data_IF_496123271722
#
_entry.id   IF_496123271722
#
_cell.length_a   1.000
_cell.length_b   1.000
_cell.length_c   1.000
_cell.angle_alpha   90.00
_cell.angle_beta   90.00
_cell.angle_gamma   90.00
#
_symmetry.space_group_name_H-M   'P 1'
#
loop_
_entity.id
_entity.type
_entity.pdbx_description
1 polymer ?
#
# COMPACT_ATOMS: atom_id res chain seq x y z
N UNK A 1 -10.73 -1.95 15.69
CA UNK A 1 -11.94 -1.55 14.91
C UNK A 1 -12.49 -2.61 14.23
N UNK A 2 -13.68 -2.63 14.21
CA UNK A 2 -14.40 -3.74 13.28
C UNK A 2 -16.09 -3.17 12.99
N UNK A 3 -16.42 -4.02 11.84
CA UNK A 3 -17.56 -3.40 10.89
C UNK A 3 -17.69 -2.03 10.86
N UNK A 4 -17.06 -0.94 10.61
CA UNK A 4 -17.02 0.44 10.42
C UNK A 4 -17.28 0.44 9.12
N UNK A 5 -18.39 1.20 8.77
CA UNK A 5 -18.09 1.91 7.18
C UNK A 5 -17.75 3.32 6.75
N UNK A 6 -16.93 3.92 6.43
CA UNK A 6 -16.20 5.12 5.89
C UNK A 6 -16.82 5.41 4.41
N UNK A 7 -17.88 6.64 3.97
CA UNK A 7 -18.19 7.07 2.59
C UNK A 7 -17.69 8.25 3.12
N UNK A 8 -17.50 8.51 1.00
CA UNK A 8 -17.02 9.79 0.41
C UNK A 8 -16.04 10.22 1.82
N UNK A 9 -14.77 10.02 1.35
CA UNK A 9 -13.54 11.14 2.77
C UNK A 9 -13.14 11.73 1.39
N UNK A 10 -12.89 13.08 2.02
CA UNK A 10 -12.31 14.43 1.40
C UNK A 10 -10.85 13.79 0.83
N UNK A 11 -10.05 12.93 2.25
CA UNK A 11 -9.04 12.57 1.48
C UNK A 11 -8.89 10.99 1.82
N UNK A 12 -7.66 10.70 2.72
CA UNK A 12 -7.61 9.15 3.46
C UNK A 12 -8.98 8.75 4.29
N UNK A 13 -9.33 7.41 4.31
CA UNK A 13 -10.62 6.96 4.94
C UNK A 13 -10.02 6.77 6.04
N UNK A 14 -9.40 5.90 6.72
CA UNK A 14 -8.33 5.34 7.88
C UNK A 14 -6.88 5.59 7.78
N UNK A 15 -6.66 6.13 8.76
CA UNK A 15 -4.82 6.48 8.78
C UNK A 15 -4.97 5.74 10.68
N UNK A 16 -4.07 4.70 10.10
CA UNK A 16 -2.99 4.18 11.64
C UNK A 16 -1.82 4.67 11.32
N UNK A 17 -1.27 5.50 11.97
CA UNK A 17 -0.29 6.42 12.35
C UNK A 17 0.27 6.23 13.50
N UNK A 18 1.72 5.96 13.94
CA UNK A 18 2.14 5.68 15.20
C UNK A 18 1.42 4.77 16.38
N UNK A 19 0.93 3.42 15.47
CA UNK A 19 0.28 3.26 16.51
C UNK A 19 1.32 1.55 16.63
N UNK A 20 0.53 0.78 17.58
CA UNK A 20 1.26 -0.77 17.98
C UNK A 20 -0.03 -1.80 18.22
N UNK A 21 -0.09 -2.73 17.74
CA UNK A 21 -0.93 -4.05 18.01
C UNK A 21 -2.70 -3.32 17.49
N UNK A 22 -2.52 -2.92 16.45
CA UNK A 22 -4.17 -2.35 15.92
C UNK A 22 -4.23 -3.70 14.78
N UNK A 23 -5.96 -4.08 15.36
CA UNK A 23 -6.54 -4.83 14.46
C UNK A 23 -7.89 -3.68 13.70
N UNK A 24 -7.98 -4.21 12.26
CA UNK A 24 -8.79 -3.93 11.90
C UNK A 24 -9.51 -4.82 10.89
N UNK A 25 -10.45 -5.02 10.99
CA UNK A 25 -11.59 -5.95 10.35
C UNK A 25 -13.37 -5.74 10.06
N UNK A 26 -13.54 -6.18 9.25
CA UNK A 26 -15.19 -6.18 8.64
C UNK A 26 -15.17 -4.46 8.37
N UNK A 27 -13.99 -3.93 7.78
CA UNK A 27 -14.80 -2.79 7.27
C UNK A 27 -14.82 -2.48 5.98
N UNK A 28 -15.76 -1.50 5.60
CA UNK A 28 -16.25 -1.19 4.50
C UNK A 28 -15.81 0.43 3.71
N UNK A 29 -15.14 0.55 2.57
CA UNK A 29 -14.57 1.52 2.13
C UNK A 29 -15.01 1.62 0.72
N UNK A 30 -15.64 2.91 1.07
CA UNK A 30 -16.80 3.35 -0.46
C UNK A 30 -16.31 5.25 -0.60
N UNK A 31 -15.24 5.33 -1.77
CA UNK A 31 -15.70 6.80 -2.66
C UNK A 31 -15.62 6.56 -4.36
N UNK A 32 -15.49 7.43 -4.83
CA UNK A 32 -15.77 7.10 -5.85
C UNK A 32 -14.33 6.95 -6.92
N UNK A 33 -14.31 6.19 -7.69
CA UNK A 33 -13.11 5.57 -8.26
C UNK A 33 -11.87 6.16 -9.05
N UNK A 34 -12.33 8.17 -9.06
CA UNK A 34 -11.79 9.09 -9.89
C UNK A 34 -11.11 10.02 -8.92
N UNK A 35 -11.56 9.72 -7.45
CA UNK A 35 -11.75 11.02 -6.22
C UNK A 35 -9.91 10.78 -5.73
N UNK A 36 -9.34 11.95 -6.39
CA UNK A 36 -8.18 11.98 -5.89
C UNK A 36 -7.45 11.77 -4.36
N UNK A 37 -6.81 11.11 -4.11
CA UNK A 37 -6.67 11.10 -2.41
C UNK A 37 -7.15 10.46 -1.70
N UNK A 38 -8.03 9.43 -1.71
CA UNK A 38 -9.03 9.28 -1.51
C UNK A 38 -8.50 7.40 -0.85
N UNK A 39 -7.52 7.69 -0.11
CA UNK A 39 -6.53 6.37 0.06
C UNK A 39 -7.32 5.58 1.42
N UNK A 40 -7.67 4.37 1.45
CA UNK A 40 -8.83 3.60 2.05
C UNK A 40 -8.15 2.83 3.44
N UNK A 41 -7.36 2.50 2.93
CA UNK A 41 -6.63 1.77 4.48
C UNK A 41 -5.17 2.60 4.50
N UNK A 42 -4.59 3.85 5.44
CA UNK A 42 -2.96 4.78 5.12
C UNK A 42 -2.49 3.78 6.48
N UNK A 43 -1.50 3.27 6.55
CA UNK A 43 -0.24 2.28 7.62
C UNK A 43 1.24 3.37 7.52
N UNK A 44 1.17 3.91 8.72
CA UNK A 44 2.66 4.38 8.67
C UNK A 44 3.30 4.60 10.18
N UNK A 45 4.15 4.45 10.45
CA UNK A 45 4.89 4.74 11.72
C UNK A 45 4.48 4.06 12.70
N UNK A 46 3.93 2.35 12.11
CA UNK A 46 3.08 1.55 13.10
C UNK A 46 3.72 -0.01 13.18
N UNK A 47 3.45 -0.67 14.31
CA UNK A 47 3.95 -2.01 14.35
C UNK A 47 2.71 -2.87 14.29
N UNK A 48 2.85 -4.44 14.31
CA UNK A 48 1.63 -5.11 14.46
C UNK A 48 0.38 -4.89 14.17
N UNK A 49 -0.12 -4.83 13.00
CA UNK A 49 -1.39 -4.04 12.12
C UNK A 49 -1.53 -5.39 11.85
N UNK A 50 -2.79 -5.20 11.98
CA UNK A 50 -3.72 -7.06 11.14
C UNK A 50 -4.99 -5.81 10.58
N UNK A 51 -5.46 -5.98 9.30
CA UNK A 51 -6.07 -5.54 8.63
C UNK A 51 -6.65 -6.93 7.97
N UNK A 52 -8.11 -7.43 8.30
CA UNK A 52 -9.21 -8.54 7.53
C UNK A 52 -10.37 -7.98 6.78
N UNK A 53 -10.23 -8.84 6.27
CA UNK A 53 -12.27 -9.23 5.55
C UNK A 53 -12.87 -7.96 5.32
N UNK A 54 -12.00 -7.29 4.51
CA UNK A 54 -12.35 -5.56 4.57
C UNK A 54 -12.36 -5.70 2.88
N UNK A 55 -13.62 -4.59 2.64
CA UNK A 55 -14.06 -4.47 1.17
C UNK A 55 -13.71 -2.88 0.76
N UNK A 56 -13.08 -2.78 -0.15
CA UNK A 56 -12.16 -1.17 -0.32
C UNK A 56 -12.17 -0.62 -1.54
N UNK A 57 -13.21 0.32 -1.82
CA UNK A 57 -13.68 0.62 -3.25
C UNK A 57 -13.06 2.12 -3.19
N UNK A 58 -12.44 2.89 -3.52
CA UNK A 58 -12.14 4.37 -3.54
C UNK A 58 -11.02 4.77 -4.90
N UNK A 59 -10.54 5.72 -5.45
CA UNK A 59 -10.11 6.30 -6.58
C UNK A 59 -8.68 6.98 -6.68
N UNK A 60 -8.16 6.14 -4.72
CA UNK A 60 -6.46 5.92 -4.74
C UNK A 60 -6.14 4.61 -4.50
N UNK A 61 -4.79 4.38 -3.85
CA UNK A 61 -4.45 3.42 -3.19
C UNK A 61 -5.46 2.46 -1.75
N UNK A 62 -6.30 1.22 -2.06
CA UNK A 62 -6.88 0.81 -1.10
C UNK A 62 -6.29 0.47 0.46
N UNK A 63 -4.53 0.21 0.10
CA UNK A 63 -3.84 0.32 1.42
C UNK A 63 -2.24 1.20 1.01
N UNK A 64 -2.63 1.94 1.47
CA UNK A 64 -0.89 2.39 1.51
C UNK A 64 -0.01 2.25 2.56
N UNK A 65 1.32 1.54 2.11
CA UNK A 65 2.19 1.47 3.39
C UNK A 65 3.07 2.43 3.04
N UNK A 66 3.28 3.66 4.44
CA UNK A 66 4.43 4.30 4.42
C UNK A 66 5.42 3.80 5.43
N UNK A 67 6.03 4.36 5.58
CA UNK A 67 7.63 4.33 6.10
C UNK A 67 7.85 4.20 7.59
N UNK A 68 8.34 3.43 8.25
CA UNK A 68 8.55 2.77 9.77
C UNK A 68 7.40 2.23 9.94
N UNK A 69 7.02 1.34 8.85
CA UNK A 69 5.96 0.13 9.04
C UNK A 69 6.44 -1.51 9.31
N UNK A 70 6.01 -1.98 10.25
CA UNK A 70 6.72 -2.94 10.51
C UNK A 70 5.70 -4.30 10.87
N UNK A 71 5.80 -5.26 10.94
CA UNK A 71 5.09 -6.70 11.05
C UNK A 71 3.43 -6.49 10.84
N UNK A 72 3.44 -6.10 9.48
CA UNK A 72 1.83 -5.72 8.66
C UNK A 72 1.33 -7.15 8.39
N UNK A 73 0.14 -7.09 8.69
CA UNK A 73 -0.45 -8.44 8.29
C UNK A 73 -1.84 -7.96 7.31
N UNK A 74 -2.38 -8.44 6.40
CA UNK A 74 -3.40 -7.82 5.36
C UNK A 74 -3.57 -9.29 5.04
N UNK A 75 -5.26 -9.86 5.27
CA UNK A 75 -5.46 -11.07 4.77
C UNK A 75 -7.54 -10.86 4.72
N UNK A 76 -7.50 -11.58 2.95
CA UNK A 76 -9.10 -11.35 2.97
C UNK A 76 -9.56 -10.07 2.24
N UNK A 77 -9.01 -9.48 1.60
CA UNK A 77 -9.41 -8.38 0.80
C UNK A 77 -10.03 -8.37 -0.43
N UNK A 78 -11.24 -7.70 -0.42
CA UNK A 78 -11.37 -7.24 -1.33
C UNK A 78 -11.08 -5.70 -2.10
N UNK A 79 -10.14 -5.38 -3.20
CA UNK A 79 -9.72 -4.10 -3.35
C UNK A 79 -10.56 -3.42 -4.70
N UNK A 80 -10.72 -2.73 -5.28
CA UNK A 80 -10.93 -1.88 -6.05
C UNK A 80 -12.52 -1.70 -6.45
N UNK A 81 -12.94 -0.18 -7.59
CA UNK A 81 -11.86 0.19 -7.94
C UNK A 81 -10.76 1.04 -6.79
N UNK A 82 -9.25 1.20 -7.45
CA UNK A 82 -8.41 2.19 -6.78
C UNK A 82 -7.09 2.07 -7.90
N UNK A 83 -6.19 2.35 -6.93
CA UNK A 83 -4.64 2.33 -7.74
C UNK A 83 -3.97 0.78 -6.69
N UNK A 84 -4.76 0.09 -6.31
CA UNK A 84 -4.26 -1.20 -5.92
C UNK A 84 -3.79 -1.43 -4.03
N UNK A 85 -2.59 -2.06 -3.84
CA UNK A 85 -2.29 -2.28 -2.59
C UNK A 85 -0.41 -1.12 -2.92
N UNK A 86 -0.18 -0.13 -1.97
CA UNK A 86 0.98 0.15 -2.92
C UNK A 86 1.99 0.43 -1.08
N UNK A 87 3.15 -0.06 -1.36
CA UNK A 87 4.28 0.02 -0.33
C UNK A 87 5.00 1.58 -0.86
N UNK A 88 5.34 2.68 0.09
CA UNK A 88 5.37 4.20 -0.67
C UNK A 88 4.68 5.25 -0.56
N UNK A 89 5.21 6.34 -0.74
CA UNK A 89 6.49 6.41 -1.95
C UNK A 89 7.21 6.45 -0.56
N UNK A 90 8.37 5.72 -0.43
CA UNK A 90 9.49 5.59 0.09
C UNK A 90 10.76 6.65 -0.24
N UNK A 91 11.56 6.37 0.46
CA UNK A 91 13.11 7.24 0.19
C UNK A 91 12.70 9.13 -0.30
N UNK A 92 11.22 9.30 0.61
CA UNK A 92 11.44 10.72 0.72
C UNK A 92 12.17 11.60 1.23
N UNK A 93 12.84 11.04 2.08
CA UNK A 93 14.32 11.19 3.15
C UNK A 93 16.09 10.96 2.97
N UNK A 94 16.70 11.62 3.00
CA UNK A 94 17.96 11.03 3.19
C UNK A 94 17.73 9.74 4.58
N UNK A 95 17.17 10.45 5.55
CA UNK A 95 17.02 9.59 6.68
C UNK A 95 15.54 9.08 6.99
N UNK A 96 15.14 8.21 6.69
CA UNK A 96 13.74 7.48 6.57
C UNK A 96 14.25 6.26 7.35
N UNK A 97 13.30 5.92 8.27
CA UNK A 97 12.62 4.08 8.45
C UNK A 97 12.36 3.61 7.17
N UNK A 98 12.61 2.23 7.28
CA UNK A 98 11.84 1.35 6.22
C UNK A 98 10.69 0.67 6.59
N UNK A 99 9.92 0.04 5.78
CA UNK A 99 8.76 -1.05 5.55
C UNK A 99 9.68 -2.68 5.93
N UNK A 100 9.28 -3.03 6.91
CA UNK A 100 9.58 -4.49 7.02
C UNK A 100 8.68 -5.46 7.65
N UNK A 101 8.63 -6.61 7.35
CA UNK A 101 7.88 -7.77 7.49
C UNK A 101 6.16 -7.30 7.30
N UNK A 102 6.43 -7.18 5.72
CA UNK A 102 4.64 -6.99 5.22
C UNK A 102 4.19 -8.47 4.99
N UNK A 103 3.02 -8.99 5.06
CA UNK A 103 2.34 -10.21 4.36
C UNK A 103 1.25 -9.46 4.20
N UNK A 104 1.20 -9.84 2.70
CA UNK A 104 -0.73 -9.68 1.79
C UNK A 104 -0.77 -10.91 1.34
N UNK A 105 -1.93 -11.67 1.80
CA UNK A 105 -2.62 -13.28 1.98
C UNK A 105 -4.12 -13.05 1.56
N UNK A 106 -4.36 -13.96 0.22
CA UNK A 106 -5.89 -13.83 -0.24
C UNK A 106 -6.35 -12.65 -0.61
N UNK A 107 -5.62 -11.92 -1.68
CA UNK A 107 -6.58 -10.47 -1.79
C UNK A 107 -7.18 -10.67 -3.28
N UNK A 108 -8.27 -10.05 -3.35
CA UNK A 108 -8.88 -9.99 -4.57
C UNK A 108 -8.99 -8.31 -5.33
N UNK A 109 -7.93 -8.20 -6.62
CA UNK A 109 -8.25 -7.11 -7.11
C UNK A 109 -9.24 -6.84 -7.90
N UNK A 110 -10.03 -5.52 -8.53
CA UNK A 110 -11.00 -5.86 -9.21
C UNK A 110 -11.01 -4.65 -9.78
N UNK A 111 -10.18 -4.48 -11.35
CA UNK A 111 -10.79 -3.11 -11.89
C UNK A 111 -9.49 -2.05 -11.36
N UNK A 112 -8.89 -2.19 -11.15
CA UNK A 112 -8.04 -1.35 -10.28
C UNK A 112 -6.45 -0.79 -11.25
N UNK A 113 -5.89 -0.21 -10.88
CA UNK A 113 -5.03 0.55 -12.12
C UNK A 113 -3.78 -0.38 -11.97
N UNK A 114 -3.25 -0.60 -10.47
CA UNK A 114 -2.08 -1.59 -10.27
C UNK A 114 -2.77 -2.77 -8.78
N UNK A 115 -2.54 -4.09 -9.42
CA UNK A 115 -2.76 -5.07 -8.17
C UNK A 115 -1.82 -4.38 -6.98
N UNK A 116 -0.37 -4.72 -6.94
CA UNK A 116 0.76 -4.66 -5.82
C UNK A 116 1.68 -3.57 -6.25
N UNK A 117 2.32 -2.97 -5.54
CA UNK A 117 2.80 -1.52 -6.00
C UNK A 117 3.79 -1.38 -4.67
N UNK A 118 5.40 -1.33 -5.48
CA UNK A 118 6.36 -0.46 -4.31
C UNK A 118 6.76 0.92 -5.36
N UNK A 119 6.82 2.04 -4.60
CA UNK A 119 7.37 3.00 -5.26
C UNK A 119 8.38 3.98 -4.50
N UNK A 120 9.11 4.14 -4.95
CA UNK A 120 10.19 5.39 -4.11
C UNK A 120 10.98 6.18 -5.29
N UNK A 121 11.22 7.34 -4.36
CA UNK A 121 12.07 8.72 -4.91
C UNK A 121 13.28 8.00 -5.27
N UNK A 122 13.85 8.31 -6.55
CA UNK A 122 14.93 7.74 -7.12
C UNK A 122 15.99 9.00 -6.80
N UNK A 123 16.26 9.23 -4.92
CA UNK A 123 17.25 9.70 -4.80
C UNK A 123 17.82 9.14 -3.20
N UNK A 124 19.50 9.22 -3.14
CA UNK A 124 19.74 8.96 -2.32
C UNK A 124 19.17 8.69 -0.21
N UNK A 125 18.69 7.35 -0.31
CA UNK A 125 18.07 7.46 1.36
C UNK A 125 18.72 5.95 1.90
N UNK A 126 18.91 6.26 3.06
CA UNK A 126 18.96 5.06 4.28
C UNK A 126 17.52 3.97 3.77
N UNK A 127 16.82 4.73 3.90
CA UNK A 127 14.76 3.62 3.60
C UNK A 127 15.62 1.73 3.18
N UNK A 128 14.39 1.57 3.67
CA UNK A 128 14.29 0.48 2.91
C UNK A 128 13.33 -0.81 2.56
N UNK A 129 12.66 -1.48 1.54
CA UNK A 129 11.78 -2.32 1.52
C UNK A 129 11.82 -3.45 1.59
N UNK A 130 11.88 -4.51 3.08
CA UNK A 130 12.23 -5.84 3.06
C UNK A 130 11.21 -6.67 4.05
N UNK A 131 11.43 -8.06 3.60
CA UNK A 131 10.35 -9.18 3.83
C UNK A 131 9.51 -9.10 3.13
N UNK A 132 8.70 -8.71 2.68
CA UNK A 132 7.23 -8.44 1.73
C UNK A 132 7.19 -9.89 0.86
N UNK A 133 5.91 -10.38 1.19
CA UNK A 133 5.33 -11.34 0.78
C UNK A 133 3.77 -10.70 0.20
N UNK A 134 3.63 -11.35 -0.85
CA UNK A 134 2.48 -11.29 -1.61
C UNK A 134 1.58 -12.69 -2.10
N UNK A 135 0.80 -12.83 -1.40
CA UNK A 135 0.88 -14.53 -1.84
C UNK A 135 -0.99 -14.66 -1.79
N UNK A 136 -1.73 -15.51 -2.78
CA UNK A 136 -2.64 -15.74 -2.92
C UNK A 136 -3.73 -14.37 -4.01
N UNK A 137 -2.79 -13.76 -4.59
CA UNK A 137 -3.72 -12.36 -5.17
C UNK A 137 -4.53 -13.15 -6.46
N UNK A 138 -6.03 -12.70 -6.34
CA UNK A 138 -6.47 -12.81 -7.67
C UNK A 138 -6.78 -11.43 -8.44
N UNK A 139 -6.48 -11.21 -9.36
CA UNK A 139 -6.60 -9.81 -10.60
C UNK A 139 -7.05 -10.29 -11.68
N UNK A 140 -8.78 -9.25 -11.40
CA UNK A 140 -9.37 -9.08 -12.49
C UNK A 140 -9.62 -7.73 -12.72
N UNK A 141 -9.36 -7.87 -14.43
CA UNK A 141 -9.34 -6.22 -14.63
C UNK A 141 -8.39 -5.51 -14.21
N UNK A 142 -7.32 -5.49 -13.48
CA UNK A 142 -6.00 -4.75 -13.01
C UNK A 142 -5.11 -4.44 -14.23
N UNK A 143 -4.76 -3.06 -14.38
CA UNK A 143 -4.08 -2.86 -15.30
C UNK A 143 -2.73 -3.05 -15.52
N UNK A 144 -1.89 -3.04 -13.91
CA UNK A 144 -0.71 -3.58 -13.86
C UNK A 144 -0.07 -4.04 -12.25
N UNK A 145 -0.40 -5.51 -13.19
CA UNK A 145 -0.18 -6.49 -11.66
C UNK A 145 0.50 -6.34 -10.71
N UNK A 146 1.95 -5.80 -11.11
CA UNK A 146 2.88 -6.09 -10.07
C UNK A 146 3.69 -4.59 -10.45
N UNK A 147 3.75 -3.49 -9.94
CA UNK A 147 4.71 -2.20 -10.13
C UNK A 147 6.09 -2.30 -8.95
N UNK A 148 7.31 -2.14 -9.61
CA UNK A 148 8.45 -1.39 -8.62
C UNK A 148 8.98 -0.74 -9.32
N UNK A 149 8.57 0.88 -8.82
CA UNK A 149 9.49 2.08 -9.35
C UNK A 149 10.40 2.46 -8.18
N UNK A 150 11.31 2.64 -8.50
CA UNK A 150 12.11 3.38 -7.75
C UNK A 150 12.82 5.01 -8.25
N UNK A 151 12.12 5.07 -9.49
CA UNK A 151 11.63 6.60 -10.08
C UNK A 151 10.34 7.59 -9.67
N UNK A 152 10.16 6.85 -8.85
CA UNK A 152 8.73 7.78 -8.47
C UNK A 152 8.52 8.92 -8.36
N UNK A 153 7.98 10.31 -9.50
CA UNK A 153 7.82 11.31 -9.43
C UNK A 153 6.60 12.21 -10.19
N UNK A 154 5.62 11.66 -8.94
CA UNK A 154 4.03 12.05 -9.91
C UNK A 154 3.96 12.92 -10.77
N UNK A 155 4.20 14.06 -10.11
CA UNK A 155 5.01 15.85 -10.31
C UNK A 155 5.94 16.38 -11.50
N UNK A 156 6.48 15.23 -12.13
CA UNK A 156 7.45 15.49 -12.89
C UNK A 156 7.74 16.57 -12.84
N UNK A 157 8.05 17.28 -11.18
CA UNK A 157 8.85 18.50 -10.85
C UNK A 157 10.17 17.82 -9.78
N UNK A 158 11.43 18.69 -9.70
CA UNK A 158 12.46 18.37 -9.08
C UNK A 158 12.27 16.96 -8.78
N UNK A 159 12.18 16.37 -9.94
CA UNK A 159 12.38 14.63 -9.25
C UNK A 159 14.19 14.87 -9.15
N UNK A 160 14.56 14.08 -8.33
CA UNK A 160 15.76 13.62 -8.12
C UNK A 160 16.37 13.19 -8.91
N UNK A 161 17.58 13.23 -9.36
CA UNK A 161 18.32 12.32 -10.12
C UNK A 161 18.50 10.72 -10.09
N UNK A 162 17.93 10.20 -10.91
CA UNK A 162 17.02 8.85 -10.67
C UNK A 162 18.21 7.80 -10.02
N UNK A 163 18.83 7.96 -8.85
CA UNK A 163 19.39 6.65 -8.08
C UNK A 163 19.00 5.78 -7.32
N UNK A 164 18.76 4.88 -7.81
CA UNK A 164 18.58 3.49 -7.29
C UNK A 164 19.28 3.22 -6.03
N UNK A 165 18.63 4.17 -5.09
CA UNK A 165 19.03 3.57 -3.82
C UNK A 165 18.42 3.12 -2.21
N UNK A 166 16.79 2.95 -2.76
CA UNK A 166 16.31 2.07 -1.69
C UNK A 166 16.42 0.47 -2.08
N UNK A 167 17.08 -0.11 -0.31
CA UNK A 167 17.22 -1.65 -1.01
C UNK A 167 16.03 -2.04 -0.83
N UNK A 168 16.03 -2.92 -1.40
CA UNK A 168 14.78 -4.20 -1.60
C UNK A 168 15.62 -5.57 -1.05
N UNK A 169 15.06 -6.58 -0.14
CA UNK A 169 15.70 -7.43 -0.16
C UNK A 169 14.02 -8.61 0.17
N UNK A 170 14.58 -9.73 -0.25
CA UNK A 170 13.20 -10.83 0.04
C UNK A 170 11.58 -10.14 -0.16
N UNK A 171 11.42 -10.11 -1.37
CA UNK A 171 10.25 -9.60 -2.11
C UNK A 171 9.56 -10.66 -3.05
N UNK A 172 8.56 -11.50 -2.19
CA UNK A 172 8.35 -12.31 -3.17
C UNK A 172 6.77 -12.70 -3.00
N UNK A 173 6.78 -12.85 -4.71
CA UNK A 173 5.53 -13.15 -5.47
C UNK A 173 4.84 -14.11 -5.62
N UNK A 174 3.50 -14.95 -4.69
CA UNK A 174 3.24 -16.11 -5.45
C UNK A 174 1.62 -16.00 -6.22
N UNK A 175 1.71 -15.80 -7.75
CA UNK A 175 0.50 -15.42 -8.24
C UNK A 175 0.02 -17.13 -8.90
N UNK A 176 -1.65 -16.86 -8.57
CA UNK A 176 -1.93 -17.98 -9.48
C UNK A 176 -2.95 -16.79 -10.44
N UNK A 177 -2.40 -17.35 -11.85
CA UNK A 177 -3.05 -17.11 -13.21
C UNK A 177 -4.83 -17.71 -13.05
#
# INVERSE_FOLDING_TARGET
MNGVTSLNSQMFHIVIDRCNNVKVQGVKVTAAGNSPNTDGIHVQLSSSVTILNSNIETGDDCISIGSGTTNLWIESIACGPGHGISIGSLAKEFQELGVENVTVKTIKFIGTENGVRIKSWGRPSNGFARNIIFQHATMVNVQNPIVIDQNYCPNQKDCPGQVRSLKENNIVCYEKC
#
